data_IF_168638443120
#
_entry.id   IF_168638443120
#
_cell.length_a   1.000
_cell.length_b   1.000
_cell.length_c   1.000
_cell.angle_alpha   90.00
_cell.angle_beta   90.00
_cell.angle_gamma   90.00
#
_symmetry.space_group_name_H-M   'P 1'
#
loop_
_entity.id
_entity.type
_entity.pdbx_description
1 polymer ?
#
# COMPACT_ATOMS: atom_id res chain seq x y z
N UNK A 1 -20.24 30.03 -18.91
CA UNK A 1 -19.98 28.65 -18.52
C UNK A 1 -20.42 28.59 -16.80
N UNK A 2 -21.14 28.45 -16.28
CA UNK A 2 -21.20 28.41 -14.64
C UNK A 2 -20.44 27.55 -14.26
N UNK A 3 -19.34 27.84 -13.02
CA UNK A 3 -18.29 26.60 -12.83
C UNK A 3 -19.19 26.14 -11.88
N UNK A 4 -19.12 24.70 -12.11
CA UNK A 4 -19.81 24.17 -11.41
C UNK A 4 -18.97 23.67 -9.96
N UNK A 5 -18.32 24.93 -9.20
CA UNK A 5 -17.33 24.78 -8.09
C UNK A 5 -18.30 24.05 -7.31
N UNK A 6 -18.73 23.43 -6.65
CA UNK A 6 -19.47 22.97 -5.34
C UNK A 6 -18.93 22.22 -4.38
N UNK A 7 -17.82 23.39 -3.63
CA UNK A 7 -17.11 23.14 -3.00
C UNK A 7 -17.71 22.26 -1.25
N UNK A 8 -19.79 22.52 -1.73
CA UNK A 8 -19.98 22.01 -0.89
C UNK A 8 -20.30 20.17 -0.99
N UNK A 9 -20.28 20.15 -2.11
CA UNK A 9 -21.12 18.74 -2.93
C UNK A 9 -20.55 17.66 -2.04
N UNK A 10 -19.23 17.92 -1.66
CA UNK A 10 -18.56 16.67 -1.22
C UNK A 10 -18.86 16.43 -0.05
N UNK A 11 -19.92 15.40 0.39
CA UNK A 11 -19.81 15.52 1.94
C UNK A 11 -19.27 14.01 1.79
N UNK A 12 -17.64 14.20 2.66
CA UNK A 12 -16.84 13.30 3.35
C UNK A 12 -17.48 12.35 4.26
N UNK A 13 -17.49 11.34 4.42
CA UNK A 13 -18.52 10.15 5.55
C UNK A 13 -17.14 10.84 6.15
N UNK A 14 -17.79 10.80 7.85
CA UNK A 14 -16.42 10.59 9.08
C UNK A 14 -15.90 9.28 9.23
N UNK A 15 -16.32 8.74 8.96
CA UNK A 15 -15.85 7.10 9.07
C UNK A 15 -14.43 6.83 7.97
N UNK A 16 -14.42 7.67 6.89
CA UNK A 16 -13.29 7.81 5.94
C UNK A 16 -12.01 7.95 6.25
N UNK A 17 -11.63 8.93 6.81
CA UNK A 17 -10.96 9.54 7.24
C UNK A 17 -10.10 7.99 8.25
N UNK A 18 -10.72 7.49 9.24
CA UNK A 18 -10.38 6.46 9.93
C UNK A 18 -9.96 5.06 8.91
N UNK A 19 -10.83 4.82 8.22
CA UNK A 19 -10.52 3.34 7.22
C UNK A 19 -9.00 3.65 6.59
N UNK A 20 -8.98 5.21 6.05
CA UNK A 20 -7.22 5.44 5.39
C UNK A 20 -6.37 5.21 6.27
N UNK A 21 -6.66 5.61 7.36
CA UNK A 21 -5.60 5.80 8.36
C UNK A 21 -5.08 4.38 8.74
N UNK A 22 -6.09 3.45 9.05
CA UNK A 22 -5.82 2.08 9.41
C UNK A 22 -5.21 1.34 8.05
N UNK A 23 -5.74 1.92 7.02
CA UNK A 23 -5.23 0.91 5.33
C UNK A 23 -3.83 1.78 5.47
N UNK A 24 -3.23 2.99 5.83
CA UNK A 24 -2.17 3.13 5.32
C UNK A 24 -0.98 2.88 6.32
N UNK A 25 -1.55 2.46 7.95
CA UNK A 25 -0.75 2.12 8.81
C UNK A 25 -0.60 0.24 8.44
N UNK A 26 -1.20 -0.18 8.01
CA UNK A 26 -1.54 -1.53 7.91
C UNK A 26 -0.30 -1.69 6.42
N UNK A 27 -0.39 -0.86 5.48
CA UNK A 27 0.38 -0.93 4.45
C UNK A 27 2.04 -0.67 4.57
N UNK A 28 2.02 0.16 5.54
CA UNK A 28 3.42 0.82 5.87
C UNK A 28 3.98 -0.59 6.75
N UNK A 29 3.16 -1.48 7.58
CA UNK A 29 3.53 -2.32 8.26
C UNK A 29 3.84 -3.33 7.83
N UNK A 30 3.28 -3.71 6.80
CA UNK A 30 3.05 -5.06 6.23
C UNK A 30 4.49 -5.17 4.86
N UNK A 31 4.91 -3.48 4.08
CA UNK A 31 5.29 -3.28 3.30
C UNK A 31 5.59 -4.10 1.90
N UNK A 32 4.36 -4.28 1.42
CA UNK A 32 4.00 -5.45 0.37
C UNK A 32 5.12 -5.26 -0.95
N UNK A 33 5.42 -6.17 -1.48
CA UNK A 33 6.11 -6.12 -2.29
C UNK A 33 4.85 -5.43 -3.76
N UNK A 34 3.71 -6.53 -3.42
CA UNK A 34 2.49 -5.28 -4.50
C UNK A 34 2.03 -5.02 -4.01
N UNK A 35 1.47 -3.48 -4.02
CA UNK A 35 0.63 -3.22 -3.33
C UNK A 35 -0.81 -2.98 -3.88
N UNK A 36 -0.76 -2.96 -4.95
CA UNK A 36 -2.44 -3.38 -5.63
C UNK A 36 -3.04 -4.82 -5.23
N UNK A 37 -2.55 -5.67 -5.30
CA UNK A 37 -3.06 -7.07 -4.96
C UNK A 37 -3.21 -7.33 -3.81
N UNK A 38 -1.98 -6.37 -2.44
CA UNK A 38 -2.43 -6.49 -0.93
C UNK A 38 -3.70 -5.73 -1.24
N UNK A 39 -3.72 -4.66 -1.71
CA UNK A 39 -5.43 -4.09 -1.20
C UNK A 39 -6.38 -4.23 -1.50
N UNK A 40 -6.21 -5.52 -2.59
CA UNK A 40 -7.75 -5.96 -3.08
C UNK A 40 -7.79 -6.77 -1.73
N UNK A 41 -6.84 -7.43 -1.31
CA UNK A 41 -6.74 -8.63 0.18
C UNK A 41 -7.34 -7.97 0.90
N UNK A 42 -6.58 -7.10 1.36
CA UNK A 42 -6.88 -6.03 2.74
C UNK A 42 -8.42 -6.11 2.59
N UNK A 43 -8.76 -4.88 1.49
CA UNK A 43 -10.37 -4.24 1.84
C UNK A 43 -11.31 -5.18 1.25
N UNK A 44 -10.52 -6.66 0.89
CA UNK A 44 -11.75 -8.14 0.69
C UNK A 44 -11.86 -8.80 2.73
N UNK A 45 -10.92 -8.92 3.01
CA UNK A 45 -10.58 -9.11 4.46
C UNK A 45 -11.60 -8.13 5.24
N UNK A 46 -11.64 -6.63 5.11
CA UNK A 46 -12.60 -6.20 5.75
C UNK A 46 -13.99 -5.64 5.45
N UNK A 47 -14.34 -6.33 4.17
CA UNK A 47 -15.73 -6.62 3.82
C UNK A 47 -16.34 -7.38 4.26
N UNK A 48 -15.47 -8.77 4.61
CA UNK A 48 -16.05 -9.99 5.31
C UNK A 48 -15.64 -9.45 6.98
N UNK A 49 -15.18 -8.61 7.50
CA UNK A 49 -15.40 -8.63 8.96
C UNK A 49 -14.10 -9.33 9.13
N UNK A 50 -13.35 -9.90 8.30
CA UNK A 50 -11.53 -10.24 9.16
C UNK A 50 -10.86 -9.65 9.40
N UNK A 51 -9.87 -10.03 10.12
CA UNK A 51 -8.38 -9.49 10.11
C UNK A 51 -8.03 -9.50 9.10
N UNK A 52 -7.88 -8.33 8.37
CA UNK A 52 -6.90 -8.02 7.44
C UNK A 52 -5.34 -8.73 7.84
N UNK A 53 -4.51 -9.97 6.75
CA UNK A 53 -3.72 -10.57 6.79
C UNK A 53 -2.19 -9.57 6.89
N UNK A 54 -1.84 -9.03 8.25
CA UNK A 54 -0.23 -8.50 8.23
C UNK A 54 0.70 -9.36 7.76
N UNK A 55 1.06 -10.05 6.60
CA UNK A 55 2.09 -10.52 6.13
C UNK A 55 3.37 -10.04 7.05
N UNK A 56 4.06 -11.19 7.79
CA UNK A 56 5.38 -11.27 8.28
C UNK A 56 6.16 -10.01 7.35
N UNK A 57 7.05 -9.42 7.75
CA UNK A 57 8.02 -8.66 6.89
C UNK A 57 8.70 -9.26 6.03
N UNK A 58 8.05 -9.30 4.76
CA UNK A 58 9.11 -10.20 3.70
C UNK A 58 10.28 -9.36 3.47
N UNK A 59 11.48 -10.27 3.98
CA UNK A 59 12.83 -10.03 3.82
C UNK A 59 13.58 -9.53 2.86
N UNK A 60 13.66 -8.36 2.44
CA UNK A 60 13.81 -8.43 1.26
C UNK A 60 14.96 -8.93 0.47
N UNK A 61 14.84 -10.23 -0.21
CA UNK A 61 16.11 -10.47 -0.76
C UNK A 61 16.38 -9.75 -1.61
N UNK A 62 18.23 -9.29 -1.17
CA UNK A 62 18.87 -8.74 -2.17
C UNK A 62 19.44 -9.76 -3.16
N UNK A 63 18.33 -9.42 -4.38
CA UNK A 63 18.83 -9.81 -5.39
C UNK A 63 20.52 -9.51 -5.98
N UNK A 64 21.11 -9.96 -5.89
CA UNK A 64 22.63 -10.10 -6.31
C UNK A 64 22.72 -8.71 -7.14
N UNK A 65 23.92 -7.94 -6.36
CA UNK A 65 24.11 -6.90 -7.16
C UNK A 65 24.98 -7.65 -8.34
N UNK A 66 24.68 -7.53 -9.57
CA UNK A 66 25.12 -7.46 -10.90
C UNK A 66 26.34 -6.83 -11.65
N UNK A 67 26.76 -6.04 -11.06
CA UNK A 67 27.97 -5.67 -11.22
C UNK A 67 28.77 -5.26 -10.42
N UNK A 68 29.93 -5.94 -10.58
CA UNK A 68 31.85 -5.28 -9.88
C UNK A 68 32.05 -6.21 -8.83
N UNK A 69 32.73 -6.90 -10.36
CA UNK A 69 34.00 -7.79 -10.72
C UNK A 69 34.17 -8.41 -12.00
N UNK A 70 35.57 -8.17 -12.61
CA UNK A 70 36.53 -7.94 -12.41
C UNK A 70 37.24 -6.94 -13.60
N UNK A 71 37.84 -5.56 -13.18
CA UNK A 71 39.53 -5.55 -14.24
C UNK A 71 40.15 -6.31 -14.54
N UNK A 72 40.62 -7.00 -15.89
CA UNK A 72 42.30 -7.36 -15.47
C UNK A 72 43.11 -6.47 -15.31
N UNK A 73 43.92 -6.71 -14.45
CA UNK A 73 45.44 -6.17 -14.55
C UNK A 73 46.22 -7.22 -15.67
N UNK A 74 46.50 -6.12 -16.45
CA UNK A 74 47.96 -6.27 -17.22
C UNK A 74 48.98 -5.41 -16.66
#
# INVERSE_FOLDING_TARGET
MDHIFLDDQITIPEEYPFILKDYAKAAIKTNPADLLEWSISYFTALSKGETPYVRDRLLRKKTGSIFLTTLPTE
#
